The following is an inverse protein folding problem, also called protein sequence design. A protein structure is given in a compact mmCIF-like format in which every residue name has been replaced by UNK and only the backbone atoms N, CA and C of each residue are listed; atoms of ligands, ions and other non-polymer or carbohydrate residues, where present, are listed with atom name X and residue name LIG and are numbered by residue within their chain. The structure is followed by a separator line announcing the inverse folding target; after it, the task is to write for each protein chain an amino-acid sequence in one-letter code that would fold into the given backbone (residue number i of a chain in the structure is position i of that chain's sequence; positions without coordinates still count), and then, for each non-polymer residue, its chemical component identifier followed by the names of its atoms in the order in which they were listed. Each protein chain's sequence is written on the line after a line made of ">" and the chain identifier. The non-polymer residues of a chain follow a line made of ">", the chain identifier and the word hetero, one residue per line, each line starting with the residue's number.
data_IF_930681951979
#
_entry.id   IF_930681951979
#
_cell.length_a   1.000
_cell.length_b   1.000
_cell.length_c   1.000
_cell.angle_alpha   90.00
_cell.angle_beta   90.00
_cell.angle_gamma   90.00
#
_symmetry.space_group_name_H-M   'P 1'
#
loop_
_entity.id
_entity.type
_entity.pdbx_description
1 polymer ?
#
# COMPACT_ATOMS: atom_id res chain seq x y z
N UNK A 1 -1.31 22.92 2.44
CA UNK A 1 -2.59 22.31 1.95
C UNK A 1 -3.17 21.77 0.69
N UNK A 2 -2.53 23.04 -0.34
CA UNK A 2 -3.55 22.96 -1.66
C UNK A 2 -2.97 21.38 -2.59
N UNK A 3 -1.46 20.84 -2.41
CA UNK A 3 -1.13 19.84 -2.63
C UNK A 3 -1.70 18.21 -1.82
N UNK A 4 -2.32 18.06 -0.84
CA UNK A 4 -2.98 17.30 -0.48
C UNK A 4 -4.15 16.92 -1.36
N UNK A 5 -4.13 15.54 -1.17
CA UNK A 5 -5.10 14.86 -2.31
C UNK A 5 -6.45 15.09 -1.94
N UNK A 6 -6.60 14.91 -0.28
CA UNK A 6 -7.66 15.10 0.40
C UNK A 6 -8.24 16.54 -0.04
N UNK A 7 -7.46 17.89 0.04
CA UNK A 7 -8.28 18.40 -0.67
C UNK A 7 -8.52 19.18 -2.02
N UNK A 8 -7.85 17.95 -2.84
CA UNK A 8 -8.09 17.92 -4.41
C UNK A 8 -9.41 17.43 -4.51
N UNK A 9 -9.44 15.89 -3.64
CA UNK A 9 -11.03 15.56 -4.20
C UNK A 9 -11.79 16.06 -3.46
N UNK A 10 -11.98 16.85 -2.31
CA UNK A 10 -13.04 17.89 -2.33
C UNK A 10 -13.29 18.68 -3.38
N UNK A 11 -12.17 19.24 -3.86
CA UNK A 11 -12.59 20.06 -4.75
C UNK A 11 -13.35 19.85 -6.19
N UNK A 12 -13.08 18.40 -6.82
CA UNK A 12 -13.04 17.67 -7.46
C UNK A 12 -14.82 17.25 -7.21
N UNK A 13 -15.50 16.88 -6.08
CA UNK A 13 -16.89 16.99 -5.73
C UNK A 13 -17.71 18.32 -5.70
N UNK A 14 -16.92 19.54 -5.28
CA UNK A 14 -17.46 20.99 -5.37
C UNK A 14 -17.35 21.46 -6.83
N UNK A 15 -17.01 20.27 -7.65
CA UNK A 15 -17.22 21.08 -9.41
C UNK A 15 -18.77 21.01 -9.95
N UNK A 16 -18.84 19.54 -9.16
CA UNK A 16 -20.65 19.38 -9.45
C UNK A 16 -21.75 18.90 -8.58
N UNK A 17 -21.41 19.58 -6.93
CA UNK A 17 -21.79 19.31 -5.89
C UNK A 17 -21.66 20.28 -5.14
N UNK A 18 -22.97 21.56 -4.81
CA UNK A 18 -23.14 22.44 -3.61
C UNK A 18 -22.96 21.60 -2.29
N UNK A 19 -21.72 21.69 -1.96
CA UNK A 19 -21.56 21.41 -0.48
C UNK A 19 -21.06 22.23 0.41
N UNK A 20 -21.76 22.58 1.80
CA UNK A 20 -21.57 23.84 2.75
C UNK A 20 -20.05 23.79 3.02
N UNK A 21 -19.91 24.91 3.44
CA UNK A 21 -18.17 25.25 4.59
C UNK A 21 -18.27 23.58 5.75
N UNK A 22 -16.75 23.02 4.99
CA UNK A 22 -16.48 22.17 5.59
C UNK A 22 -15.47 22.12 6.71
N UNK A 23 -15.03 21.69 7.61
CA UNK A 23 -14.17 21.71 8.80
C UNK A 23 -13.51 19.68 8.68
N UNK A 24 -12.61 20.21 8.11
CA UNK A 24 -11.49 18.83 7.97
C UNK A 24 -10.12 18.53 8.90
N UNK A 25 -10.43 17.78 9.88
CA UNK A 25 -9.38 17.15 10.43
C UNK A 25 -8.53 15.74 10.02
N UNK A 26 -7.38 15.93 9.78
CA UNK A 26 -6.88 14.49 9.36
C UNK A 26 -5.61 14.06 10.76
N UNK A 27 -6.13 12.69 11.42
CA UNK A 27 -4.71 12.22 11.88
C UNK A 27 -4.54 11.03 11.29
N UNK A 28 -3.04 11.68 11.07
CA UNK A 28 -2.37 10.48 10.54
C UNK A 28 -1.74 9.77 11.17
N UNK A 29 -2.08 8.41 11.48
CA UNK A 29 -1.46 7.33 12.46
C UNK A 29 -0.01 6.43 11.22
N UNK A 30 -0.27 6.80 10.54
CA UNK A 30 0.86 5.47 9.18
C UNK A 30 1.42 6.71 8.71
N UNK A 31 3.01 6.66 8.87
CA UNK A 31 4.01 7.64 8.18
C UNK A 31 3.89 7.87 6.98
N UNK A 32 4.10 9.06 6.28
CA UNK A 32 3.92 9.54 4.60
C UNK A 32 5.05 9.27 4.29
N UNK A 33 5.12 8.46 2.94
CA UNK A 33 6.02 8.01 2.47
C UNK A 33 6.96 6.81 2.40
N UNK A 34 5.88 6.29 2.68
CA UNK A 34 5.65 4.74 3.61
C UNK A 34 5.74 3.33 2.23
N UNK A 35 5.39 3.90 1.35
CA UNK A 35 4.95 2.72 0.06
C UNK A 35 3.85 2.33 0.41
N UNK A 36 2.61 2.68 0.97
CA UNK A 36 1.67 2.12 1.62
C UNK A 36 0.43 2.97 0.98
N UNK A 37 0.96 3.49 -0.27
CA UNK A 37 -0.39 4.64 -0.50
C UNK A 37 -1.29 5.47 0.18
N UNK A 38 -1.12 5.92 1.50
CA UNK A 38 -1.90 6.13 2.56
C UNK A 38 -2.05 7.70 2.08
N UNK A 39 -1.51 8.37 1.26
CA UNK A 39 -2.52 9.55 0.64
C UNK A 39 -3.52 9.34 -0.34
N UNK A 40 -3.30 8.44 -1.23
CA UNK A 40 -4.31 7.84 -2.04
C UNK A 40 -5.63 7.28 -1.29
N UNK A 41 -5.34 6.39 -0.05
CA UNK A 41 -6.21 5.81 1.05
C UNK A 41 -7.02 7.62 1.38
N UNK A 42 -6.47 8.01 1.99
CA UNK A 42 -6.97 9.27 2.54
C UNK A 42 -7.91 9.93 1.36
N UNK A 43 -7.67 10.18 -0.31
CA UNK A 43 -8.42 10.61 -0.92
C UNK A 43 -9.95 9.96 -1.09
N UNK A 44 -9.61 8.75 -1.67
CA UNK A 44 -10.34 8.12 -1.92
C UNK A 44 -11.54 7.73 -0.61
N UNK A 45 -11.56 7.82 0.49
CA UNK A 45 -12.00 7.67 1.64
C UNK A 45 -12.42 9.16 2.24
N UNK A 46 -12.37 9.89 1.85
CA UNK A 46 -12.56 11.38 2.09
C UNK A 46 -14.25 11.46 0.62
N UNK A 47 -13.73 10.55 -0.45
CA UNK A 47 -14.46 10.82 -1.64
C UNK A 47 -15.98 10.03 -1.60
N UNK A 48 -15.63 8.92 -0.46
CA UNK A 48 -16.65 7.80 0.01
C UNK A 48 -17.23 8.12 1.14
N UNK A 49 -17.00 9.47 2.07
CA UNK A 49 -17.16 10.00 2.86
C UNK A 49 -18.50 11.12 2.30
N UNK A 50 -17.74 11.89 1.82
CA UNK A 50 -18.70 13.28 0.71
C UNK A 50 -20.05 12.59 0.38
N UNK A 51 -19.53 11.55 -0.41
CA UNK A 51 -20.74 10.93 -1.05
C UNK A 51 -21.51 10.53 -0.03
N UNK A 52 -21.75 9.49 0.96
CA UNK A 52 -22.12 9.23 1.81
C UNK A 52 -23.09 10.38 2.66
N UNK A 53 -22.14 11.26 2.97
CA UNK A 53 -22.82 12.11 4.49
C UNK A 53 -23.89 13.23 3.38
N UNK A 54 -23.47 13.50 2.57
CA UNK A 54 -24.49 14.41 1.52
C UNK A 54 -25.51 13.55 0.57
N UNK A 55 -25.13 12.35 0.22
CA UNK A 55 -26.56 11.60 -0.02
C UNK A 55 -26.05 11.98 -1.48
N UNK A 56 -24.71 12.10 -2.25
CA UNK A 56 -24.88 12.09 -3.28
C UNK A 56 -25.20 11.51 -4.67
N UNK A 57 -25.62 10.04 -4.37
CA UNK A 57 -25.71 8.99 -5.47
C UNK A 57 -25.00 8.69 -6.13
N UNK A 58 -23.31 8.62 -5.64
CA UNK A 58 -22.69 8.43 -6.80
C UNK A 58 -22.38 6.98 -6.85
N UNK A 59 -22.40 6.01 -7.59
CA UNK A 59 -21.47 4.41 -7.40
C UNK A 59 -20.41 4.92 -7.62
N UNK A 60 -19.84 3.14 -6.99
CA UNK A 60 -18.32 3.01 -6.95
C UNK A 60 -17.81 3.27 -8.14
N UNK A 61 -18.25 3.22 -9.39
CA UNK A 61 -17.46 3.11 -10.26
C UNK A 61 -17.02 4.66 -10.98
N UNK A 62 -18.19 5.28 -10.61
CA UNK A 62 -18.09 6.88 -10.57
C UNK A 62 -17.04 7.53 -9.72
N UNK A 63 -17.22 6.94 -8.32
CA UNK A 63 -15.91 7.41 -8.08
C UNK A 63 -14.53 7.01 -8.21
N UNK A 64 -14.63 5.57 -8.54
CA UNK A 64 -13.00 5.00 -8.93
C UNK A 64 -12.99 6.36 -10.25
N UNK A 65 -13.74 6.44 -11.62
CA UNK A 65 -12.91 7.69 -12.47
C UNK A 65 -13.01 8.88 -11.88
N UNK A 66 -13.62 9.61 -10.49
CA UNK A 66 -13.66 10.61 -10.42
C UNK A 66 -12.19 10.32 -9.48
N UNK A 67 -11.74 9.77 -8.76
CA UNK A 67 -10.42 9.48 -8.09
C UNK A 67 -8.78 9.68 -9.07
N UNK A 68 -9.20 8.59 -9.85
CA UNK A 68 -8.33 8.45 -11.00
C UNK A 68 -7.36 9.82 -11.56
N UNK A 69 -8.23 11.02 -11.42
CA UNK A 69 -7.41 12.38 -11.96
C UNK A 69 -6.39 12.52 -10.41
N UNK A 70 -6.80 12.31 -9.00
CA UNK A 70 -6.16 12.52 -7.94
C UNK A 70 -4.53 11.76 -7.73
N UNK A 71 -4.73 10.74 -8.52
CA UNK A 71 -3.59 9.69 -8.14
C UNK A 71 -3.93 8.20 -9.35
N UNK A 72 -2.98 7.04 -9.35
CA UNK A 72 -3.09 6.03 -9.57
C UNK A 72 -3.38 5.02 -9.41
N UNK A 73 -2.66 5.36 -7.57
CA UNK A 73 -3.70 4.38 -6.54
C UNK A 73 -5.00 4.38 -5.92
N UNK A 74 -5.48 5.80 -6.18
CA UNK A 74 -6.62 6.18 -5.57
C UNK A 74 -7.74 5.31 -5.88
N UNK A 75 -7.85 4.85 -7.12
CA UNK A 75 -9.39 4.14 -7.38
C UNK A 75 -9.06 2.84 -6.59
N UNK A 76 -8.07 1.79 -6.46
CA UNK A 76 -7.87 1.11 -5.51
C UNK A 76 -8.40 1.01 -4.33
N UNK A 77 -8.51 2.22 -3.44
CA UNK A 77 -9.23 2.21 -2.41
C UNK A 77 -10.64 2.76 -2.43
N UNK A 78 -11.25 3.36 -2.95
CA UNK A 78 -12.54 2.78 -3.74
C UNK A 78 -13.33 1.57 -3.13
N UNK A 79 -12.70 0.44 -3.45
CA UNK A 79 -13.18 -0.46 -2.73
C UNK A 79 -12.95 -1.31 -2.10
N UNK A 80 -11.38 -1.26 -2.05
CA UNK A 80 -10.60 -1.69 -1.15
C UNK A 80 -10.54 -3.67 -1.32
N UNK A 81 -10.12 -4.28 -2.46
CA UNK A 81 -10.37 -5.31 -2.14
C UNK A 81 -8.94 -6.20 -2.96
N UNK A 82 -8.47 -6.92 -2.77
CA UNK A 82 -7.35 -8.15 -3.61
C UNK A 82 -7.93 -7.68 -4.84
N UNK A 83 -7.12 -7.25 -5.96
CA UNK A 83 -6.96 -7.35 -7.29
C UNK A 83 -5.56 -7.45 -7.77
N UNK A 84 -5.31 -7.74 -8.97
CA UNK A 84 -4.41 -7.76 -10.42
C UNK A 84 -4.62 -6.31 -10.82
N UNK A 85 -3.39 -5.67 -10.64
CA UNK A 85 -3.37 -4.28 -11.31
C UNK A 85 -2.26 -4.25 -12.61
N UNK A 86 -2.93 -3.87 -13.76
CA UNK A 86 -2.31 -3.48 -14.35
C UNK A 86 -2.12 -2.01 -15.06
N UNK A 87 -1.61 -1.84 -16.87
CA UNK A 87 -1.31 -0.59 -16.70
C UNK A 87 -0.54 0.07 -16.21
N UNK A 88 -0.76 1.53 -15.48
CA UNK A 88 -0.39 2.38 -14.81
C UNK A 88 -0.72 2.32 -13.44
N UNK A 89 -1.12 1.19 -12.89
CA UNK A 89 -1.60 0.60 -11.54
C UNK A 89 -2.95 0.87 -11.61
N UNK A 90 -3.82 0.95 -12.79
CA UNK A 90 -5.48 1.65 -12.68
C UNK A 90 -6.11 1.01 -13.23
N UNK A 91 -5.66 -0.20 -14.08
CA UNK A 91 -6.56 -1.19 -14.62
C UNK A 91 -6.89 -2.27 -13.32
N UNK A 92 -8.05 -2.68 -13.18
CA UNK A 92 -8.20 -3.81 -11.69
C UNK A 92 -8.86 -4.88 -12.35
N UNK A 93 -8.33 -5.86 -12.01
CA UNK A 93 -8.63 -7.17 -12.13
C UNK A 93 -8.69 -8.16 -10.98
N UNK A 94 -10.13 -8.58 -10.49
CA UNK A 94 -9.99 -9.46 -9.28
C UNK A 94 -9.78 -10.53 -9.07
N UNK A 95 -9.19 -10.87 -7.89
CA UNK A 95 -8.61 -11.87 -7.24
C UNK A 95 -9.29 -12.49 -6.49
N UNK A 96 -9.04 -14.05 -6.36
CA UNK A 96 -9.67 -14.78 -5.58
C UNK A 96 -8.21 -15.07 -4.58
N UNK A 97 -7.89 -14.06 -3.89
CA UNK A 97 -6.81 -14.41 -2.64
C UNK A 97 -7.38 -14.18 -1.38
N UNK A 98 -7.52 -14.62 -0.62
CA UNK A 98 -7.57 -14.29 1.06
C UNK A 98 -6.47 -14.98 2.15
N UNK A 99 -5.96 -14.05 3.04
CA UNK A 99 -4.79 -14.14 3.80
C UNK A 99 -5.39 -14.11 5.26
N UNK A 100 -7.09 -14.57 5.72
CA UNK A 100 -7.08 -14.06 6.55
C UNK A 100 -6.84 -15.18 8.10
N UNK A 101 -6.28 -16.03 7.69
CA UNK A 101 -5.26 -17.05 8.31
C UNK A 101 -3.72 -16.28 8.66
N UNK A 102 -2.85 -15.42 8.18
CA UNK A 102 -1.93 -14.84 7.97
C UNK A 102 -1.83 -13.94 9.10
N UNK A 103 -1.04 -13.51 9.94
CA UNK A 103 -0.47 -12.33 10.78
C UNK A 103 0.35 -11.52 9.77
N UNK A 104 0.20 -10.10 9.89
CA UNK A 104 0.87 -9.77 8.88
C UNK A 104 2.04 -8.53 10.09
N UNK A 105 3.03 -8.01 9.43
CA UNK A 105 4.04 -7.39 10.02
C UNK A 105 4.10 -6.51 9.44
N UNK A 106 4.11 -5.49 9.36
CA UNK A 106 4.44 -4.24 8.74
C UNK A 106 5.81 -2.97 9.51
N UNK A 107 6.72 -2.93 9.24
CA UNK A 107 8.13 -2.10 9.61
C UNK A 107 8.33 -1.29 8.56
N UNK A 108 8.43 0.35 8.84
CA UNK A 108 8.53 1.25 8.01
C UNK A 108 9.73 2.05 8.88
N UNK A 109 10.83 2.25 8.50
CA UNK A 109 11.96 2.44 9.01
C UNK A 109 11.86 4.18 8.90
N UNK A 110 12.76 5.05 9.81
CA UNK A 110 12.85 6.64 9.43
C UNK A 110 13.85 7.06 8.39
N UNK A 111 13.21 5.97 6.91
CA UNK A 111 14.07 6.23 5.62
C UNK A 111 12.95 6.88 4.61
N UNK A 112 13.17 8.15 4.00
CA UNK A 112 12.08 8.12 2.75
C UNK A 112 13.17 7.99 1.58
N UNK A 113 11.99 6.85 0.74
CA UNK A 113 12.50 6.33 -0.82
C UNK A 113 11.65 7.47 -1.65
N UNK A 114 12.40 8.10 -2.40
CA UNK A 114 11.65 8.77 -3.67
C UNK A 114 11.20 7.93 -4.60
N UNK A 115 9.84 7.81 -4.96
CA UNK A 115 9.39 7.17 -5.98
C UNK A 115 9.81 7.66 -7.52
N UNK A 116 10.19 8.51 -7.66
CA UNK A 116 10.75 8.91 -8.33
C UNK A 116 12.09 8.03 -9.11
N UNK A 117 13.17 8.43 -7.91
CA UNK A 117 14.31 7.54 -7.90
C UNK A 117 14.20 5.85 -8.17
N UNK A 118 13.46 5.66 -7.35
CA UNK A 118 12.93 4.12 -7.01
C UNK A 118 12.66 3.59 -8.38
N UNK A 119 11.64 4.21 -9.32
CA UNK A 119 11.43 3.85 -11.35
C UNK A 119 12.75 4.16 -11.63
N UNK A 120 13.54 5.32 -11.30
CA UNK A 120 14.82 5.64 -12.56
C UNK A 120 16.10 4.57 -12.17
N UNK A 121 16.37 3.78 -11.20
CA UNK A 121 16.92 2.34 -10.59
C UNK A 121 15.68 1.01 -11.61
N UNK A 122 14.80 0.94 -11.76
CA UNK A 122 14.10 -0.69 -12.14
C UNK A 122 14.49 -0.95 -13.32
N UNK A 123 14.93 -1.67 -13.51
CA UNK A 123 15.06 -2.73 -14.63
C UNK A 123 13.99 -3.65 -14.82
N UNK A 124 12.72 -3.44 -15.25
CA UNK A 124 11.95 -4.28 -15.60
C UNK A 124 11.75 -5.54 -16.03
N UNK A 125 11.37 -6.84 -15.38
CA UNK A 125 11.57 -8.04 -16.12
C UNK A 125 10.63 -8.54 -16.79
N UNK A 126 10.28 -9.37 -17.41
CA UNK A 126 8.89 -10.33 -17.55
C UNK A 126 8.89 -11.42 -16.49
N UNK A 127 8.21 -11.53 -15.21
CA UNK A 127 8.42 -13.10 -14.92
C UNK A 127 8.36 -14.04 -15.54
N UNK A 128 8.85 -15.07 -15.40
CA UNK A 128 8.68 -16.44 -16.33
C UNK A 128 7.41 -16.97 -15.51
N UNK A 129 7.02 -17.09 -14.45
CA UNK A 129 5.56 -17.29 -14.17
C UNK A 129 4.54 -15.89 -13.73
N UNK A 130 3.41 -16.20 -14.60
CA UNK A 130 2.46 -15.11 -14.16
C UNK A 130 2.36 -14.58 -12.36
N UNK A 131 2.28 -13.59 -11.78
CA UNK A 131 2.03 -13.27 -10.62
C UNK A 131 0.74 -13.78 -10.25
N UNK A 132 -0.64 -13.59 -11.57
CA UNK A 132 -1.79 -14.75 -10.93
C UNK A 132 -1.69 -15.53 -11.05
N UNK A 133 -0.80 -16.71 -11.58
CA UNK A 133 -0.58 -18.14 -10.73
C UNK A 133 0.50 -18.06 -9.44
N UNK A 134 1.00 -17.36 -9.19
CA UNK A 134 2.39 -17.51 -8.21
C UNK A 134 1.25 -17.44 -6.96
N UNK A 135 0.47 -16.13 -6.88
CA UNK A 135 -0.79 -15.63 -5.99
C UNK A 135 -1.24 -17.44 -5.46
N UNK A 136 -1.71 -18.03 -6.09
CA UNK A 136 -2.57 -19.28 -6.06
C UNK A 136 -1.76 -20.50 -5.36
N UNK A 137 -0.64 -20.32 -5.23
CA UNK A 137 0.06 -21.35 -4.61
C UNK A 137 0.10 -20.58 -3.16
N UNK A 138 0.76 -21.84 -2.05
CA UNK A 138 0.77 -21.88 -1.19
C UNK A 138 1.96 -20.46 -0.54
N UNK A 139 1.65 -19.66 0.49
CA UNK A 139 2.38 -18.70 0.58
C UNK A 139 3.72 -18.63 0.76
N UNK A 140 4.24 -20.06 1.83
CA UNK A 140 5.29 -20.81 1.92
C UNK A 140 5.99 -20.47 0.58
N UNK A 141 5.52 -20.48 -0.57
CA UNK A 141 6.67 -20.95 -1.99
C UNK A 141 6.60 -19.60 -2.56
N UNK A 142 5.96 -18.73 -2.15
CA UNK A 142 6.46 -17.26 -2.79
C UNK A 142 7.81 -16.64 -2.53
N UNK A 143 8.63 -16.72 -1.47
CA UNK A 143 9.41 -16.12 -1.13
C UNK A 143 10.45 -16.00 -2.34
N UNK A 144 10.99 -16.77 -3.27
CA UNK A 144 11.96 -16.81 -4.41
C UNK A 144 10.68 -16.26 -5.81
N UNK A 145 9.48 -16.65 -5.72
CA UNK A 145 8.67 -16.47 -6.61
C UNK A 145 8.21 -15.48 -7.07
N UNK A 146 7.82 -14.66 -5.94
CA UNK A 146 7.64 -12.75 -5.96
C UNK A 146 8.10 -12.36 -5.81
N UNK A 147 8.82 -10.86 -6.40
CA UNK A 147 9.57 -10.26 -6.36
C UNK A 147 8.99 -8.94 -6.24
N UNK A 148 9.65 -7.80 -5.28
CA UNK A 148 9.49 -6.53 -5.92
C UNK A 148 10.54 -5.82 -6.74
N UNK A 149 10.49 -5.30 -8.03
CA UNK A 149 11.17 -5.42 -8.95
C UNK A 149 12.32 -3.22 -7.94
N UNK A 150 11.26 -3.19 -7.52
CA UNK A 150 12.00 -1.71 -6.67
C UNK A 150 13.29 -2.33 -5.49
N UNK A 151 13.29 -3.42 -5.26
CA UNK A 151 13.96 -3.88 -4.13
C UNK A 151 15.18 -3.72 -4.35
N UNK A 152 15.76 -4.59 -5.91
CA UNK A 152 17.36 -4.66 -6.40
C UNK A 152 17.81 -3.07 -6.04
N UNK A 153 17.29 -1.96 -6.49
CA UNK A 153 17.35 -0.55 -6.76
C UNK A 153 17.25 0.22 -5.48
N UNK A 154 16.46 -0.26 -4.74
CA UNK A 154 16.66 0.44 -3.57
C UNK A 154 17.40 0.03 -2.01
N UNK A 155 17.31 -1.22 -2.48
CA UNK A 155 18.63 -1.97 -1.12
C UNK A 155 19.71 -1.34 -1.19
N UNK A 156 20.14 -1.16 -2.85
CA UNK A 156 21.56 -0.75 -3.39
C UNK A 156 21.67 0.55 -2.72
N UNK A 157 20.92 1.43 -2.21
CA UNK A 157 21.00 2.62 -1.81
C UNK A 157 20.63 2.44 -0.36
N UNK A 158 19.67 1.81 0.13
CA UNK A 158 19.47 1.60 1.52
C UNK A 158 19.52 0.14 2.43
N UNK A 159 20.73 0.01 2.73
CA UNK A 159 21.01 -1.59 2.79
C UNK A 159 19.86 -1.72 4.24
N UNK A 160 19.71 -0.78 5.00
CA UNK A 160 18.81 -0.86 6.25
C UNK A 160 17.55 -1.61 5.76
N UNK A 161 16.89 -1.00 4.94
CA UNK A 161 15.22 -1.87 3.94
C UNK A 161 15.74 -3.32 4.32
N UNK A 162 16.80 -3.88 3.43
CA UNK A 162 17.30 -4.91 3.45
C UNK A 162 17.11 -5.85 4.39
N UNK A 163 18.08 -5.41 5.69
CA UNK A 163 18.06 -5.75 6.46
C UNK A 163 16.71 -6.21 7.45
N UNK A 164 16.04 -5.09 7.23
CA UNK A 164 14.50 -5.53 7.56
C UNK A 164 13.82 -6.99 7.06
N UNK A 165 14.06 -7.24 5.67
CA UNK A 165 13.23 -7.88 4.83
C UNK A 165 13.95 -9.40 5.75
N UNK A 166 15.18 -9.11 5.89
CA UNK A 166 15.92 -10.51 5.66
C UNK A 166 15.20 -10.70 7.97
N UNK A 167 15.38 -9.62 8.43
CA UNK A 167 15.02 -10.05 9.81
C UNK A 167 14.02 -10.37 9.81
N UNK A 168 12.89 -10.13 9.43
CA UNK A 168 11.31 -10.76 8.85
C UNK A 168 11.41 -12.49 8.78
N UNK A 169 13.00 -12.56 8.05
CA UNK A 169 12.77 -13.71 7.64
C UNK A 169 13.10 -14.91 8.71
N UNK A 170 14.38 -14.43 9.54
CA UNK A 170 14.62 -15.33 10.66
C UNK A 170 13.94 -14.85 11.70
N UNK A 171 12.37 -14.37 11.91
CA UNK A 171 11.82 -14.59 12.55
C UNK A 171 11.01 -15.31 11.87
N UNK A 172 10.98 -15.77 10.75
CA UNK A 172 10.11 -17.41 10.99
C UNK A 172 8.73 -16.42 9.66
N UNK A 173 8.80 -15.38 9.21
CA UNK A 173 8.09 -14.92 8.21
C UNK A 173 7.87 -15.62 6.77
N UNK A 174 6.86 -16.38 6.47
CA UNK A 174 7.09 -17.61 4.90
C UNK A 174 7.24 -16.61 3.84
N UNK A 175 6.59 -14.97 3.94
CA UNK A 175 6.96 -14.59 3.34
C UNK A 175 7.25 -13.29 3.31
N UNK A 176 8.50 -12.18 3.12
CA UNK A 176 8.57 -10.93 2.95
C UNK A 176 8.72 -10.00 2.19
N UNK A 177 8.46 -9.01 1.81
CA UNK A 177 8.70 -7.82 1.01
C UNK A 177 8.26 -6.49 1.04
N UNK A 178 9.36 -5.75 0.25
CA UNK A 178 9.04 -4.53 0.63
C UNK A 178 7.66 -3.95 -0.41
N UNK A 179 6.78 -2.80 0.52
CA UNK A 179 5.36 -2.53 -0.54
C UNK A 179 6.30 -1.10 -1.48
N UNK A 180 5.74 -1.16 -2.32
CA UNK A 180 5.46 -0.43 -3.52
C UNK A 180 7.28 -0.14 -3.39
N UNK A 181 7.38 1.31 -3.73
CA UNK A 181 8.89 1.59 -3.83
C UNK A 181 9.29 1.93 -2.36
N UNK A 182 8.87 1.72 -1.52
CA UNK A 182 9.60 1.67 -0.24
C UNK A 182 8.85 2.68 0.57
N UNK A 183 9.23 3.14 1.52
CA UNK A 183 10.61 1.96 2.35
C UNK A 183 10.15 1.57 3.33
N UNK A 184 8.31 0.88 3.77
CA UNK A 184 8.21 -0.32 4.49
C UNK A 184 8.47 -1.29 3.68
N UNK A 185 8.51 -2.40 4.50
CA UNK A 185 8.79 -4.26 4.29
C UNK A 185 7.49 -4.55 5.49
N UNK A 186 7.08 -5.49 5.06
CA UNK A 186 6.03 -6.60 5.66
C UNK A 186 6.35 -7.99 5.54
N UNK A 187 5.89 -8.70 6.24
CA UNK A 187 6.22 -10.14 6.10
C UNK A 187 4.61 -10.62 6.91
N UNK A 188 4.63 -11.46 6.10
CA UNK A 188 3.34 -12.95 6.80
C UNK A 188 3.94 -13.85 7.63
N UNK A 189 3.42 -14.36 8.32
CA UNK A 189 3.49 -15.18 9.23
C UNK A 189 2.13 -16.13 9.61
N UNK A 190 2.58 -17.53 9.71
CA UNK A 190 1.72 -18.29 10.81
C UNK A 190 0.95 -18.40 11.83
N UNK A 191 2.61 -17.77 12.47
CA UNK A 191 2.60 -17.20 13.91
C UNK A 191 3.51 -16.58 13.96
N UNK A 192 3.11 -15.56 14.56
CA UNK A 192 4.07 -14.27 14.48
C UNK A 192 4.75 -14.11 16.13
N UNK A 193 6.19 -13.92 15.99
CA UNK A 193 6.43 -13.88 17.79
C UNK A 193 5.93 -12.96 18.58
N UNK A 194 6.32 -12.71 19.27
CA UNK A 194 5.63 -11.93 20.68
C UNK A 194 5.63 -10.27 20.10
N UNK A 195 5.00 -9.34 20.10
CA UNK A 195 4.85 -8.29 19.37
C UNK A 195 6.31 -6.93 20.43
N UNK A 196 6.20 -7.20 21.56
CA UNK A 196 7.38 -6.73 22.73
C UNK A 196 8.87 -7.04 21.57
N UNK A 197 9.09 -8.12 21.29
CA UNK A 197 10.23 -8.70 21.23
C UNK A 197 10.24 -8.45 19.42
N UNK A 198 9.50 -8.14 18.60
CA UNK A 198 9.24 -7.72 17.17
C UNK A 198 9.45 -6.20 17.43
N UNK A 199 8.77 -5.83 18.13
CA UNK A 199 9.60 -4.05 18.28
C UNK A 199 10.69 -3.76 18.70
N UNK A 200 11.58 -4.49 19.51
CA UNK A 200 12.72 -4.76 19.88
C UNK A 200 14.29 -4.61 18.83
N UNK A 201 13.54 -5.52 17.97
CA UNK A 201 14.67 -5.90 16.65
C UNK A 201 14.35 -4.46 16.13
N UNK A 202 12.93 -3.59 15.80
CA UNK A 202 13.03 -2.08 14.79
C UNK A 202 12.59 -1.14 15.64
N UNK A 203 13.71 -0.89 16.97
CA UNK A 203 13.37 0.00 18.03
C UNK A 203 13.14 1.74 17.18
N UNK A 204 13.50 2.00 16.48
CA UNK A 204 13.28 3.29 15.75
C UNK A 204 12.61 3.62 14.25
N UNK A 205 11.98 2.28 14.10
CA UNK A 205 10.95 1.94 13.14
C UNK A 205 9.30 1.91 13.51
N UNK A 206 8.80 2.27 12.65
CA UNK A 206 6.94 2.55 13.17
C UNK A 206 6.65 1.21 12.87
N UNK A 207 6.03 0.56 13.11
CA UNK A 207 6.02 -0.94 13.67
C UNK A 207 4.04 -1.23 13.68
N UNK A 208 3.77 -2.05 13.02
CA UNK A 208 2.35 -2.57 12.90
C UNK A 208 2.00 -4.02 13.22
N UNK A 209 1.65 -4.70 13.76
CA UNK A 209 1.16 -6.13 13.71
C UNK A 209 -0.28 -5.83 13.74
N UNK A 210 -1.02 -7.24 12.63
CA UNK A 210 -2.33 -7.47 12.71
C UNK A 210 -2.64 -8.97 12.28
N UNK A 211 -3.86 -9.78 12.27
CA UNK A 211 -4.19 -10.96 11.81
C UNK A 211 -5.22 -10.33 10.51
N UNK A 212 -4.78 -10.42 9.52
CA UNK A 212 -5.48 -10.30 8.11
C UNK A 212 -6.85 -10.95 8.03
#
# INVERSE_FOLDING_TARGET
>A
PEQNLLIKGLRLIREHYALPHLYISLHKQIPSGAGLGGGSSDAAHTMKSLNQMFNLGLSDNELEERVTGLGADCPFFVRNRPVFATGIGNIFTPIGLSLSDWHLVLVKPDIFVSTKEAYARISPRRPETPITDIIRRPVEEWKDLLTNDFEEGVFALHPEIADIKARLYDQGAAYASMSGSGSSVFGLFRTVPEETDMRRLFPESFYFQALL
#
